data_IF_245884123346
#
_entry.id   IF_245884123346
#
_cell.length_a   1.000
_cell.length_b   1.000
_cell.length_c   1.000
_cell.angle_alpha   90.00
_cell.angle_beta   90.00
_cell.angle_gamma   90.00
#
_symmetry.space_group_name_H-M   'P 1'
#
loop_
_entity.id
_entity.type
_entity.pdbx_description
1 polymer ?
#
# COMPACT_ATOMS: atom_id res chain seq x y z
N UNK A 1 9.76 20.60 -3.52
CA UNK A 1 8.85 19.79 -2.82
C UNK A 1 8.53 20.08 -1.53
N UNK A 2 7.75 20.60 -0.51
CA UNK A 2 7.55 20.77 0.68
C UNK A 2 8.45 19.59 1.80
N UNK A 3 9.27 20.16 2.20
CA UNK A 3 10.47 19.28 3.50
C UNK A 3 9.53 18.16 4.39
N UNK A 4 8.62 18.40 4.46
CA UNK A 4 7.64 17.63 5.39
C UNK A 4 7.25 16.26 4.53
N UNK A 5 7.43 16.24 3.22
CA UNK A 5 6.87 15.00 2.10
C UNK A 5 7.91 13.85 2.22
N UNK A 6 9.24 14.14 2.20
CA UNK A 6 10.18 12.69 2.50
C UNK A 6 9.92 11.89 3.58
N UNK A 7 9.76 12.67 4.73
CA UNK A 7 9.41 12.11 6.20
C UNK A 7 8.26 11.51 6.30
N UNK A 8 7.19 11.89 5.66
CA UNK A 8 5.58 11.49 5.42
C UNK A 8 5.85 9.72 4.80
N UNK A 9 6.93 10.38 3.49
CA UNK A 9 6.71 9.09 2.38
C UNK A 9 7.75 8.11 3.49
N UNK A 10 8.65 8.55 3.89
CA UNK A 10 9.60 7.28 4.87
C UNK A 10 8.25 6.45 6.12
N UNK A 11 7.65 7.37 6.50
CA UNK A 11 6.69 6.93 7.77
C UNK A 11 5.25 5.81 7.15
N UNK A 12 5.10 6.55 6.06
CA UNK A 12 4.14 5.68 5.16
C UNK A 12 4.22 4.03 4.55
N UNK A 13 6.05 3.92 3.91
CA UNK A 13 6.86 2.73 3.92
C UNK A 13 7.02 1.99 4.95
N UNK A 14 7.00 2.37 5.93
CA UNK A 14 7.57 1.59 7.47
C UNK A 14 6.22 1.64 8.32
N UNK A 15 4.87 2.06 7.93
CA UNK A 15 3.51 1.85 7.84
C UNK A 15 2.84 0.45 7.14
N UNK A 16 3.09 0.77 5.63
CA UNK A 16 2.72 -0.10 5.09
C UNK A 16 3.59 -1.26 5.32
N UNK A 17 4.55 -1.54 5.28
CA UNK A 17 5.54 -2.72 5.48
C UNK A 17 4.90 -3.64 6.85
N UNK A 18 4.97 -2.90 8.00
CA UNK A 18 4.25 -3.43 9.27
C UNK A 18 3.19 -3.75 8.71
N UNK A 19 1.88 -3.45 8.23
CA UNK A 19 0.73 -3.25 8.43
C UNK A 19 0.74 -5.08 7.33
N UNK A 20 2.23 -4.99 6.13
CA UNK A 20 2.02 -6.06 5.57
C UNK A 20 2.50 -7.44 5.84
N UNK A 21 3.72 -7.18 7.04
CA UNK A 21 4.01 -8.40 7.78
C UNK A 21 3.45 -8.64 8.60
N UNK A 22 2.77 -7.85 9.27
CA UNK A 22 1.28 -8.26 10.27
C UNK A 22 0.42 -9.53 9.51
N UNK A 23 -0.22 -8.91 8.51
CA UNK A 23 -1.42 -9.75 7.57
C UNK A 23 -0.23 -10.50 7.15
N UNK A 24 0.70 -10.94 6.78
CA UNK A 24 1.19 -12.12 6.06
C UNK A 24 1.31 -12.93 7.49
N UNK A 25 2.28 -12.53 8.31
CA UNK A 25 2.05 -13.40 9.85
C UNK A 25 0.81 -13.86 10.50
N UNK A 26 -0.04 -12.96 10.27
CA UNK A 26 -1.37 -13.75 10.99
C UNK A 26 -2.21 -14.71 9.80
N UNK A 27 -2.11 -14.33 8.79
CA UNK A 27 -2.57 -15.28 7.49
C UNK A 27 -2.08 -16.71 7.74
N UNK A 28 -0.62 -16.58 7.98
CA UNK A 28 0.43 -17.84 8.06
C UNK A 28 0.04 -18.60 8.94
N UNK A 29 0.08 -17.89 10.07
CA UNK A 29 -0.33 -18.85 11.59
C UNK A 29 -1.97 -19.29 11.15
N UNK A 30 -3.07 -18.57 11.01
CA UNK A 30 -4.57 -19.11 10.24
C UNK A 30 -3.99 -20.17 9.59
N UNK A 31 -3.56 -20.22 8.30
CA UNK A 31 -3.96 -21.55 7.78
C UNK A 31 -3.19 -22.64 8.09
N UNK A 32 -1.53 -22.59 8.93
CA UNK A 32 -1.33 -23.26 9.85
C UNK A 32 -1.82 -24.28 10.56
N UNK A 33 -3.10 -23.50 11.47
CA UNK A 33 -4.37 -24.16 12.05
C UNK A 33 -5.22 -24.46 11.50
N UNK A 34 -5.47 -24.21 9.74
CA UNK A 34 -6.85 -24.58 9.54
C UNK A 34 -7.99 -24.02 9.28
N UNK A 35 -8.18 -22.86 10.11
CA UNK A 35 -8.71 -21.98 10.33
C UNK A 35 -9.10 -21.15 8.68
N UNK A 36 -7.66 -21.11 7.68
CA UNK A 36 -8.31 -20.51 6.57
C UNK A 36 -7.34 -21.23 5.15
N UNK A 37 -8.41 -21.57 4.17
CA UNK A 37 -7.74 -22.34 3.17
C UNK A 37 -6.99 -21.47 2.07
N UNK A 38 -7.41 -20.45 2.22
CA UNK A 38 -7.48 -19.00 0.95
C UNK A 38 -7.15 -18.48 1.42
N UNK A 39 -6.15 -17.44 0.97
CA UNK A 39 -5.59 -15.84 1.47
C UNK A 39 -6.80 -14.85 0.87
N UNK A 40 -7.25 -13.96 1.55
CA UNK A 40 -8.22 -13.12 0.96
C UNK A 40 -7.91 -12.07 0.36
N UNK A 41 -8.05 -11.60 -0.88
CA UNK A 41 -8.10 -10.56 -1.50
C UNK A 41 -7.84 -9.11 -0.95
N UNK A 42 -8.84 -8.88 -0.16
CA UNK A 42 -9.21 -7.80 0.90
C UNK A 42 -7.95 -7.45 1.46
N UNK A 43 -6.94 -8.25 1.98
CA UNK A 43 -5.93 -7.96 2.27
C UNK A 43 -4.97 -6.60 2.12
N UNK A 44 -4.98 -6.69 0.93
CA UNK A 44 -3.61 -5.52 0.39
C UNK A 44 -4.90 -3.70 0.46
N UNK A 45 -6.25 -4.28 0.67
CA UNK A 45 -6.67 -2.67 0.85
C UNK A 45 -6.54 -2.02 2.35
N UNK A 46 -6.34 -3.16 2.63
CA UNK A 46 -5.99 -2.45 4.41
C UNK A 46 -4.61 -2.15 4.52
N UNK A 47 -3.60 -2.36 3.82
CA UNK A 47 -2.20 -1.62 3.82
C UNK A 47 -2.68 -0.19 3.11
N UNK A 48 -3.56 0.24 1.72
CA UNK A 48 -3.81 1.06 1.55
C UNK A 48 -4.23 2.16 2.43
N UNK A 49 -5.18 1.59 3.17
CA UNK A 49 -6.13 2.23 4.16
C UNK A 49 -5.46 2.48 5.49
N UNK A 50 -4.80 2.13 6.14
CA UNK A 50 -3.93 1.88 7.07
C UNK A 50 -3.09 3.21 6.70
N UNK A 51 -1.75 2.86 6.40
CA UNK A 51 -0.90 3.71 5.90
C UNK A 51 -1.24 4.94 5.30
N UNK A 52 -2.57 5.03 3.60
CA UNK A 52 -3.55 6.23 3.35
C UNK A 52 -3.57 7.26 4.62
N UNK A 53 -4.12 6.67 5.76
CA UNK A 53 -5.12 7.29 6.68
C UNK A 53 -3.78 8.00 7.72
N UNK A 54 -2.97 6.90 7.85
CA UNK A 54 -1.40 7.59 8.62
C UNK A 54 -0.87 8.64 7.94
N UNK A 55 -0.76 9.14 6.86
CA UNK A 55 -0.74 9.73 5.57
C UNK A 55 -1.08 11.14 6.07
N UNK A 56 -2.45 11.15 6.03
CA UNK A 56 -3.32 12.17 6.05
C UNK A 56 -3.07 13.10 8.00
N UNK A 57 -3.09 12.10 8.70
CA UNK A 57 -2.66 12.10 10.08
C UNK A 57 -1.74 12.87 10.17
N UNK A 58 -0.80 12.59 9.57
CA UNK A 58 0.52 13.29 9.70
C UNK A 58 0.42 14.75 8.77
N UNK A 59 0.21 14.54 7.46
CA UNK A 59 0.05 15.98 7.02
C UNK A 59 -0.75 17.09 7.96
N UNK A 60 -1.88 16.86 8.50
CA UNK A 60 -2.63 17.73 9.64
C UNK A 60 -2.08 18.08 10.20
N UNK A 61 -1.10 17.30 11.12
CA UNK A 61 -0.16 17.51 11.97
C UNK A 61 0.71 18.33 11.77
N UNK A 62 1.51 18.17 10.63
CA UNK A 62 2.56 19.54 9.98
C UNK A 62 1.87 21.35 9.40
N UNK A 63 0.29 20.64 8.81
CA UNK A 63 -0.08 21.73 8.18
C UNK A 63 -1.13 22.91 9.44
N UNK A 64 -1.89 22.14 10.26
CA UNK A 64 -2.32 22.31 10.74
C UNK A 64 -3.89 22.48 10.22
N UNK A 65 -4.38 21.80 9.15
CA UNK A 65 -5.28 21.92 8.42
C UNK A 65 -5.44 21.15 7.32
N UNK A 66 -6.79 20.42 7.11
CA UNK A 66 -7.09 19.25 6.40
C UNK A 66 -6.47 19.27 5.00
N UNK A 67 -6.04 18.29 3.99
CA UNK A 67 -5.52 18.12 2.84
C UNK A 67 -6.63 18.50 1.94
N UNK A 68 -6.09 19.23 0.86
CA UNK A 68 -7.41 19.58 -0.23
C UNK A 68 -6.94 18.64 -1.82
N UNK A 69 -7.91 18.12 -1.98
CA UNK A 69 -8.42 16.80 -3.29
C UNK A 69 -6.99 16.79 -4.27
N UNK A 70 -6.50 18.39 -4.42
CA UNK A 70 -5.27 18.26 -5.39
C UNK A 70 -3.86 18.19 -4.55
N UNK A 71 -3.92 18.35 -3.96
CA UNK A 71 -2.79 17.61 -2.66
C UNK A 71 -2.53 16.30 -2.61
N UNK A 72 -4.18 15.76 -2.02
CA UNK A 72 -4.01 14.44 -2.16
C UNK A 72 -3.63 13.79 -2.89
N UNK A 73 -4.39 14.06 -4.65
CA UNK A 73 -4.10 13.01 -5.74
C UNK A 73 -2.21 13.27 -5.78
N UNK A 74 -1.68 14.40 -5.68
CA UNK A 74 -0.36 14.76 -6.07
C UNK A 74 0.69 13.83 -4.96
N UNK A 75 0.06 14.04 -3.47
CA UNK A 75 1.18 13.25 -2.73
C UNK A 75 0.54 11.59 -2.97
N UNK A 76 -0.94 11.22 -3.25
CA UNK A 76 -1.05 9.99 -3.05
C UNK A 76 -0.25 9.09 -4.52
N UNK A 77 0.39 9.93 -5.51
CA UNK A 77 0.79 9.41 -6.67
C UNK A 77 2.01 9.20 -6.29
N UNK A 78 2.63 10.10 -5.54
CA UNK A 78 3.86 9.64 -4.56
C UNK A 78 4.48 8.21 -4.03
N UNK A 79 3.27 8.55 -2.83
CA UNK A 79 2.98 7.58 -1.81
C UNK A 79 2.65 6.18 -2.91
N UNK A 80 1.55 6.16 -3.50
CA UNK A 80 1.50 4.76 -4.63
C UNK A 80 3.02 4.46 -5.35
N UNK A 81 3.24 5.33 -5.66
CA UNK A 81 4.94 4.59 -6.82
C UNK A 81 5.85 4.23 -6.07
N UNK A 82 5.62 4.34 -4.42
CA UNK A 82 6.96 4.30 -3.47
C UNK A 82 6.06 3.19 -3.23
N UNK A 83 4.58 2.64 -2.73
CA UNK A 83 4.09 1.31 -2.28
C UNK A 83 4.15 0.42 -3.73
N UNK A 84 4.07 0.64 -4.85
CA UNK A 84 4.35 -0.61 -5.64
C UNK A 84 5.91 -0.87 -6.01
N UNK A 85 7.09 0.41 -5.49
CA UNK A 85 8.16 0.12 -5.63
C UNK A 85 8.72 -1.11 -4.56
N UNK A 86 8.02 -0.72 -3.20
CA UNK A 86 8.02 -1.71 -2.63
C UNK A 86 7.74 -2.75 -2.38
N UNK A 87 6.23 -3.02 -3.27
CA UNK A 87 5.86 -4.40 -3.29
C UNK A 87 6.70 -5.15 -4.12
N UNK A 88 7.36 -4.58 -5.30
CA UNK A 88 8.10 -5.27 -6.05
C UNK A 88 9.54 -5.15 -5.86
N UNK A 89 9.74 -5.02 -4.74
CA UNK A 89 11.11 -5.18 -3.75
C UNK A 89 10.83 -6.55 -2.81
N UNK A 90 9.64 -6.79 -2.50
CA UNK A 90 9.29 -7.91 -1.68
C UNK A 90 9.08 -8.77 -2.42
N UNK A 91 8.21 -8.35 -3.96
CA UNK A 91 7.33 -9.57 -4.52
C UNK A 91 8.96 -10.37 -4.80
N UNK A 92 10.01 -9.39 -5.62
CA UNK A 92 11.16 -10.31 -6.25
C UNK A 92 12.39 -10.98 -4.56
N UNK A 93 12.27 -10.36 -3.39
CA UNK A 93 12.80 -10.87 -2.43
C UNK A 93 12.35 -12.16 -2.02
N UNK A 94 10.78 -12.52 -2.08
CA UNK A 94 10.39 -13.77 -1.83
C UNK A 94 10.44 -14.30 -2.40
N UNK A 95 10.54 -14.00 -3.86
CA UNK A 95 10.82 -15.14 -5.06
C UNK A 95 11.92 -15.41 -5.05
N UNK A 96 13.00 -15.16 -4.53
CA UNK A 96 14.68 -15.57 -4.28
C UNK A 96 14.65 -16.71 -3.44
N UNK A 97 13.54 -16.64 -2.87
CA UNK A 97 14.14 -17.65 -1.45
C UNK A 97 13.68 -19.28 -2.02
N UNK A 98 14.52 -19.85 -1.47
CA UNK A 98 14.37 -21.50 -1.72
C UNK A 98 12.93 -22.04 -2.15
N UNK A 99 12.47 -22.48 -2.82
CA UNK A 99 11.35 -23.50 -3.05
C UNK A 99 10.27 -22.48 -3.47
N UNK A 100 10.45 -21.32 -3.76
CA UNK A 100 9.39 -20.16 -4.48
C UNK A 100 8.97 -20.31 -5.41
N UNK A 101 9.17 -21.42 -6.33
CA UNK A 101 8.85 -21.72 -7.61
C UNK A 101 8.96 -20.79 -8.99
N UNK A 102 10.06 -20.18 -8.52
CA UNK A 102 10.80 -19.12 -9.47
C UNK A 102 10.51 -19.65 -11.21
N UNK A 103 11.19 -21.00 -11.00
CA UNK A 103 10.97 -21.74 -12.52
C UNK A 103 9.57 -22.29 -13.26
N UNK A 104 8.61 -22.36 -12.24
CA UNK A 104 7.15 -22.22 -12.46
C UNK A 104 6.54 -20.94 -12.74
N UNK A 105 6.68 -20.11 -12.27
CA UNK A 105 6.05 -18.92 -13.10
C UNK A 105 7.08 -18.26 -14.36
N UNK A 106 8.48 -18.31 -14.47
CA UNK A 106 8.86 -18.14 -15.50
C UNK A 106 8.66 -18.62 -17.13
N UNK A 107 8.16 -19.98 -16.84
CA UNK A 107 7.46 -20.93 -17.67
C UNK A 107 6.27 -20.98 -18.07
N UNK A 108 5.40 -20.54 -17.05
CA UNK A 108 4.04 -19.72 -17.68
C UNK A 108 3.55 -18.63 -17.86
N UNK A 109 4.73 -17.79 -17.78
CA UNK A 109 4.48 -16.32 -18.50
C UNK A 109 4.92 -16.50 -19.81
N UNK A 110 3.64 -16.37 -20.78
CA UNK A 110 3.56 -16.17 -22.56
C UNK A 110 3.59 -14.42 -22.49
N UNK A 111 4.03 -13.95 -23.62
CA UNK A 111 3.49 -12.34 -23.64
C UNK A 111 2.34 -12.06 -24.00
N UNK A 112 1.38 -12.64 -24.26
CA UNK A 112 -0.17 -12.41 -23.61
C UNK A 112 -0.45 -12.43 -22.35
N UNK A 113 -0.06 -13.17 -21.74
CA UNK A 113 -0.30 -12.97 -20.29
C UNK A 113 0.07 -11.79 -19.65
N UNK A 114 1.61 -11.48 -20.22
CA UNK A 114 2.41 -10.30 -19.78
C UNK A 114 1.53 -9.00 -20.23
N UNK A 115 1.35 -8.81 -21.02
CA UNK A 115 0.14 -7.68 -21.38
C UNK A 115 -1.02 -7.57 -20.66
N UNK A 116 -1.29 -8.88 -20.43
CA UNK A 116 -2.35 -8.61 -19.29
C UNK A 116 -2.18 -8.07 -17.85
N UNK A 117 -1.04 -8.70 -17.42
CA UNK A 117 -0.70 -8.50 -16.05
C UNK A 117 -0.12 -7.22 -16.09
N UNK A 118 0.61 -6.32 -17.12
CA UNK A 118 0.60 -5.33 -17.01
C UNK A 118 -0.37 -4.58 -17.10
N UNK A 119 -1.26 -4.48 -17.81
CA UNK A 119 -2.80 -3.30 -18.19
C UNK A 119 -3.27 -3.83 -16.66
N UNK A 120 -3.51 -5.16 -15.79
CA UNK A 120 -4.00 -4.97 -14.42
C UNK A 120 -3.15 -4.48 -13.55
N UNK A 121 -2.02 -4.42 -13.35
CA UNK A 121 -1.50 -3.61 -12.43
C UNK A 121 -1.03 -2.11 -13.03
N UNK A 122 -1.36 -1.70 -13.92
CA UNK A 122 -1.45 -0.02 -14.42
C UNK A 122 -3.51 0.02 -13.71
N UNK A 123 -4.60 -0.51 -13.96
CA UNK A 123 -5.17 -0.40 -13.61
C UNK A 123 -5.71 -0.17 -12.07
N UNK A 124 -5.14 -1.51 -11.42
CA UNK A 124 -5.25 -2.21 -9.80
C UNK A 124 -4.31 -0.83 -9.27
N UNK A 125 -3.14 0.12 -9.65
CA UNK A 125 -2.59 1.05 -9.51
C UNK A 125 -3.01 2.25 -9.83
N UNK A 126 -4.01 2.69 -10.11
CA UNK A 126 -4.72 3.66 -10.55
C UNK A 126 -6.19 3.90 -9.09
N UNK A 127 -6.33 2.42 -9.01
CA UNK A 127 -7.26 2.40 -7.82
C UNK A 127 -6.70 2.41 -6.58
N UNK A 128 -5.57 1.78 -6.49
CA UNK A 128 -4.79 2.82 -4.67
C UNK A 128 -4.50 3.71 -5.11
N UNK A 129 -3.82 4.73 -6.51
CA UNK A 129 -4.04 6.10 -6.14
C UNK A 129 -4.88 6.67 -5.60
N UNK A 130 -6.43 6.25 -6.47
CA UNK A 130 -7.49 6.92 -5.81
C UNK A 130 -8.05 6.66 -4.44
N UNK A 131 -7.61 5.15 -3.87
CA UNK A 131 -7.83 5.05 -2.41
C UNK A 131 -7.02 5.66 -1.78
N UNK A 132 -5.83 5.81 -1.75
CA UNK A 132 -4.86 6.45 -1.09
C UNK A 132 -4.67 8.25 -0.70
N UNK A 133 -5.16 8.67 -2.13
CA UNK A 133 -6.02 9.88 -1.98
C UNK A 133 -6.83 10.32 -1.46
N UNK A 134 -7.99 9.03 -0.82
CA UNK A 134 -9.14 9.08 -0.66
C UNK A 134 -8.85 9.34 0.98
N UNK A 135 -8.19 8.01 1.36
CA UNK A 135 -7.58 7.44 2.92
C UNK A 135 -6.71 8.62 3.34
N UNK A 136 -5.96 9.80 2.42
CA UNK A 136 -4.95 10.52 3.27
C UNK A 136 -6.25 11.50 3.57
N UNK A 137 -6.98 12.12 2.33
CA UNK A 137 -8.04 13.08 2.95
C UNK A 137 -8.73 12.93 4.34
N UNK A 138 -9.53 11.65 4.37
CA UNK A 138 -10.18 11.30 5.39
C UNK A 138 -9.42 11.01 6.73
N UNK A 139 -8.40 10.61 6.43
CA UNK A 139 -6.93 10.85 7.90
C UNK A 139 -6.61 12.04 8.66
N UNK A 140 -6.80 13.34 7.24
CA UNK A 140 -6.24 14.88 7.60
C UNK A 140 -7.34 15.11 8.41
N UNK A 141 -8.57 14.57 7.98
CA UNK A 141 -10.37 15.39 8.37
C UNK A 141 -10.38 14.85 9.58
N UNK A 142 -10.17 13.35 10.32
CA UNK A 142 -10.37 12.97 11.02
C UNK A 142 -9.27 13.38 12.51
N UNK A 143 -7.86 13.78 12.27
CA UNK A 143 -7.09 14.34 12.60
C UNK A 143 -7.24 15.83 13.48
N UNK A 144 -7.60 16.75 12.69
CA UNK A 144 -8.57 18.16 12.98
C UNK A 144 -9.51 18.11 13.73
N UNK A 145 -10.64 16.88 13.35
CA UNK A 145 -11.92 17.07 14.23
C UNK A 145 -11.35 16.82 15.66
N UNK A 146 -10.50 15.82 15.37
CA UNK A 146 -10.18 15.12 17.27
C UNK A 146 -9.01 16.31 17.67
N UNK A 147 -8.69 17.32 17.66
CA UNK A 147 -8.04 18.57 18.13
C UNK A 147 -9.30 19.17 18.56
N UNK A 148 -10.33 19.13 18.00
CA UNK A 148 -11.34 19.79 18.50
C UNK A 148 -12.23 19.66 19.72
N UNK A 149 -12.20 18.89 19.77
CA UNK A 149 -13.11 17.67 20.76
C UNK A 149 -12.08 17.59 22.15
#
# INVERSE_FOLDING_TARGET
>A
MPAFLFPMATRYLLVSLAITVGLTATVMVLTTYGYMHDRPSSLSHIVVMGAGMWAGTYFAKQTGRPAEWRECFRIGAVLTLLQIALSAVLTVGFMLLPGAGLEEMTNNLSPELFGLLAGMLVFIGLLYWVGTAAFLRLGSKSAIKAKKA
#
